data_IF_099044082839
#
_entry.id   IF_099044082839
#
_cell.length_a   1.000
_cell.length_b   1.000
_cell.length_c   1.000
_cell.angle_alpha   90.00
_cell.angle_beta   90.00
_cell.angle_gamma   90.00
#
_symmetry.space_group_name_H-M   'P 1'
#
loop_
_entity.id
_entity.type
_entity.pdbx_description
1 polymer ?
#
# COMPACT_ATOMS: atom_id res chain seq x y z
N UNK A 1 -4.04 14.20 -33.31
CA UNK A 1 -4.07 13.07 -32.39
C UNK A 1 -4.91 12.90 -31.42
N UNK A 2 -6.05 11.50 -31.62
CA UNK A 2 -6.55 11.71 -31.25
C UNK A 2 -6.41 11.00 -30.06
N UNK A 3 -7.78 11.15 -28.69
CA UNK A 3 -7.39 11.00 -27.62
C UNK A 3 -7.83 9.56 -27.04
N UNK A 4 -8.30 8.83 -28.33
CA UNK A 4 -8.26 7.42 -27.83
C UNK A 4 -7.23 6.71 -27.95
N UNK A 5 -6.03 6.94 -28.76
CA UNK A 5 -5.11 6.70 -28.89
C UNK A 5 -4.34 6.38 -27.36
N UNK A 6 -4.33 7.59 -26.14
CA UNK A 6 -3.85 7.62 -25.27
C UNK A 6 -3.83 7.24 -24.29
N UNK A 7 -6.06 6.53 -24.08
CA UNK A 7 -6.19 5.85 -23.52
C UNK A 7 -6.21 4.56 -23.59
N UNK A 8 -5.72 3.73 -24.89
CA UNK A 8 -5.28 2.40 -24.98
C UNK A 8 -3.70 2.69 -24.27
N UNK A 9 -2.90 3.40 -24.37
CA UNK A 9 -1.64 3.23 -24.13
C UNK A 9 -1.06 3.12 -22.78
N UNK A 10 -2.47 4.37 -21.84
CA UNK A 10 -2.50 4.34 -20.42
C UNK A 10 -3.04 2.60 -19.97
N UNK A 11 -3.76 1.96 -20.64
CA UNK A 11 -4.74 0.94 -20.05
C UNK A 11 -3.85 -0.12 -20.30
N UNK A 12 -3.38 -0.02 -21.57
CA UNK A 12 -1.82 -1.39 -21.71
C UNK A 12 -0.16 -1.49 -20.64
N UNK A 13 0.01 -0.29 -19.81
CA UNK A 13 0.71 0.57 -19.23
C UNK A 13 0.75 0.13 -17.67
N UNK A 14 -0.76 0.92 -17.52
CA UNK A 14 -0.80 0.73 -16.32
C UNK A 14 -2.24 -0.44 -15.41
N UNK A 15 -2.88 -0.83 -16.40
CA UNK A 15 -3.94 -1.87 -15.10
C UNK A 15 -3.19 -3.05 -15.10
N UNK A 16 -1.91 -3.59 -15.97
CA UNK A 16 -1.35 -4.76 -15.32
C UNK A 16 -0.93 -4.30 -13.89
N UNK A 17 -0.56 -3.51 -13.10
CA UNK A 17 -0.10 -2.97 -11.77
C UNK A 17 -1.35 -2.72 -10.39
N UNK A 18 -2.86 -2.81 -11.00
CA UNK A 18 -3.80 -2.63 -10.21
C UNK A 18 -3.90 -4.06 -8.93
N UNK A 19 -3.71 -4.55 -9.15
CA UNK A 19 -2.93 -5.49 -7.92
C UNK A 19 -1.93 -5.18 -7.04
N UNK A 20 -0.37 -4.76 -7.57
CA UNK A 20 0.42 -4.24 -6.55
C UNK A 20 -0.18 -2.52 -6.40
N UNK A 21 -0.69 -2.09 -6.79
CA UNK A 21 -1.46 -0.98 -6.24
C UNK A 21 -2.45 -1.27 -5.12
N UNK A 22 -3.04 -1.84 -5.26
CA UNK A 22 -4.30 -1.95 -4.36
C UNK A 22 -3.67 -2.89 -3.32
N UNK A 23 -2.70 -3.54 -3.08
CA UNK A 23 -1.88 -4.17 -2.37
C UNK A 23 -1.12 -3.04 -1.05
N UNK A 24 -0.45 -2.20 -2.42
CA UNK A 24 0.22 -0.77 -1.60
C UNK A 24 -0.60 -0.24 -0.28
N UNK A 25 -1.85 0.13 -1.55
CA UNK A 25 -2.87 0.78 -0.26
C UNK A 25 -3.00 0.10 0.61
N UNK A 26 -3.46 -0.88 0.26
CA UNK A 26 -4.54 -1.78 1.78
C UNK A 26 -3.53 -1.89 2.88
N UNK A 27 -1.95 -2.09 2.62
CA UNK A 27 -1.29 -2.04 3.49
C UNK A 27 -1.00 -0.63 4.58
N UNK A 28 -0.69 0.04 3.51
CA UNK A 28 -0.57 1.54 3.92
C UNK A 28 -1.96 2.19 4.86
N UNK A 29 -2.58 2.34 4.23
CA UNK A 29 -3.95 2.62 4.87
C UNK A 29 -5.08 1.72 5.97
N UNK A 30 -4.74 0.24 6.01
CA UNK A 30 -5.34 -0.61 6.58
C UNK A 30 -7.02 -0.68 6.71
N UNK A 31 -7.38 0.13 6.07
CA UNK A 31 -8.97 -0.13 5.35
C UNK A 31 -9.59 -0.39 4.10
N UNK A 32 -10.32 -1.64 4.00
CA UNK A 32 -10.19 -1.85 1.95
C UNK A 32 -11.19 -0.72 1.77
N UNK A 33 -12.31 0.02 2.22
CA UNK A 33 -12.77 1.16 1.60
C UNK A 33 -12.14 2.45 1.07
N UNK A 34 -11.13 2.42 2.43
CA UNK A 34 -10.23 3.56 1.68
C UNK A 34 -9.01 3.11 1.27
N UNK A 35 -8.54 1.76 0.96
CA UNK A 35 -7.61 1.38 -0.24
C UNK A 35 -8.48 1.86 -1.73
N UNK A 36 -9.47 1.37 -1.82
CA UNK A 36 -10.59 1.28 -3.15
C UNK A 36 -10.21 2.89 -3.55
N UNK A 37 -10.40 3.37 -2.51
CA UNK A 37 -10.40 5.16 -2.98
C UNK A 37 -9.58 6.00 -3.04
N UNK A 38 -8.00 5.17 -2.57
CA UNK A 38 -6.80 5.61 -2.71
C UNK A 38 -6.28 5.21 -4.13
N UNK A 39 -6.56 3.90 -4.14
CA UNK A 39 -6.49 3.53 -5.69
C UNK A 39 -6.87 4.16 -6.98
N UNK A 40 -8.27 4.30 -6.56
CA UNK A 40 -9.20 4.88 -7.71
C UNK A 40 -8.93 6.58 -7.96
N UNK A 41 -8.69 7.45 -6.89
CA UNK A 41 -7.22 8.83 -6.79
C UNK A 41 -6.20 8.68 -7.14
N UNK A 42 -5.73 7.92 -7.45
CA UNK A 42 -3.78 7.38 -8.04
C UNK A 42 -4.25 6.87 -9.26
N UNK A 43 -5.39 6.33 -9.62
CA UNK A 43 -5.66 6.13 -11.43
C UNK A 43 -5.89 7.22 -12.20
N UNK A 44 -6.97 7.94 -11.14
CA UNK A 44 -7.22 9.05 -11.88
C UNK A 44 -6.56 10.39 -12.08
N UNK A 45 -5.41 10.39 -11.11
CA UNK A 45 -3.81 11.26 -10.91
C UNK A 45 -2.98 10.55 -12.29
N UNK A 46 -2.97 9.22 -12.07
CA UNK A 46 -2.02 8.36 -13.26
C UNK A 46 -2.79 9.31 -14.58
N UNK A 47 -3.78 8.91 -15.30
CA UNK A 47 -4.57 9.18 -16.39
C UNK A 47 -4.17 10.22 -16.87
N UNK A 48 -4.78 11.60 -15.63
CA UNK A 48 -4.47 13.25 -16.22
C UNK A 48 -2.76 13.01 -16.33
N UNK A 49 -2.17 12.58 -15.58
CA UNK A 49 -0.70 12.84 -15.48
C UNK A 49 0.17 11.78 -16.91
N UNK A 50 -0.57 11.22 -17.52
CA UNK A 50 0.17 10.35 -18.10
C UNK A 50 1.27 10.81 -19.49
N UNK A 51 0.62 12.05 -19.97
CA UNK A 51 1.87 12.58 -20.86
C UNK A 51 2.75 12.91 -20.24
N UNK A 52 2.89 12.97 -18.91
CA UNK A 52 4.44 13.43 -18.13
C UNK A 52 5.22 12.12 -18.03
N UNK A 53 4.85 10.64 -18.27
CA UNK A 53 5.10 9.74 -18.21
C UNK A 53 6.11 9.21 -19.19
N UNK A 54 7.53 9.52 -19.60
CA UNK A 54 8.13 9.53 -20.61
C UNK A 54 8.85 8.39 -20.41
N UNK A 55 8.34 6.98 -19.86
CA UNK A 55 8.93 5.62 -20.21
C UNK A 55 9.70 5.06 -18.93
N UNK A 56 9.99 4.16 -18.99
CA UNK A 56 10.59 3.66 -17.85
C UNK A 56 9.49 2.19 -17.32
N UNK A 57 9.77 2.32 -15.71
CA UNK A 57 8.76 1.29 -14.73
C UNK A 57 7.55 2.33 -14.94
N UNK A 58 6.66 1.75 -15.58
CA UNK A 58 5.17 1.90 -15.75
C UNK A 58 4.45 1.50 -13.93
N UNK A 59 5.28 0.69 -13.77
CA UNK A 59 5.02 -0.29 -12.31
C UNK A 59 5.70 0.70 -11.14
N UNK A 60 6.67 1.04 -11.33
CA UNK A 60 7.42 2.20 -10.50
C UNK A 60 6.29 3.47 -9.78
N UNK A 61 6.59 3.90 -11.22
CA UNK A 61 5.85 5.23 -11.46
C UNK A 61 4.01 5.05 -10.72
N UNK A 62 3.19 4.23 -11.11
CA UNK A 62 2.16 4.36 -10.59
C UNK A 62 2.27 4.29 -9.00
N UNK A 63 2.91 3.31 -8.33
CA UNK A 63 2.88 2.78 -6.85
C UNK A 63 4.09 4.13 -5.90
N UNK A 64 4.72 4.72 -6.54
CA UNK A 64 4.51 6.56 -6.41
C UNK A 64 3.29 7.37 -5.87
N UNK A 65 2.51 7.08 -7.07
CA UNK A 65 1.33 7.73 -6.92
C UNK A 65 0.51 7.49 -6.02
N UNK A 66 0.35 6.02 -5.77
CA UNK A 66 -0.51 5.67 -4.72
C UNK A 66 0.04 5.79 -3.40
N UNK A 67 1.18 5.28 -3.31
CA UNK A 67 2.14 6.08 -2.20
C UNK A 67 1.59 7.40 -1.82
N UNK A 68 1.85 8.59 -2.35
CA UNK A 68 1.33 9.55 -2.41
C UNK A 68 0.13 10.05 -1.87
N UNK A 69 -0.98 9.05 -2.68
CA UNK A 69 -2.00 9.25 -2.26
C UNK A 69 -2.45 8.57 -0.60
N UNK A 70 -2.21 7.34 -0.81
CA UNK A 70 -2.24 6.74 0.88
C UNK A 70 -1.66 7.74 1.85
N UNK A 71 -0.65 8.53 1.34
CA UNK A 71 -0.08 8.95 2.96
C UNK A 71 -1.18 10.93 2.81
N UNK A 72 -1.36 11.19 1.82
CA UNK A 72 -2.63 12.44 2.08
C UNK A 72 -3.43 11.77 2.66
N UNK A 73 -3.69 10.51 2.26
CA UNK A 73 -5.40 9.89 3.50
C UNK A 73 -4.78 9.89 4.49
N UNK A 74 -4.15 8.87 4.78
CA UNK A 74 -3.74 9.00 6.36
C UNK A 74 -3.23 10.35 6.90
N UNK A 75 -2.79 11.75 6.83
CA UNK A 75 -2.43 12.82 6.98
C UNK A 75 -4.01 13.47 6.92
N UNK A 76 -5.06 13.31 6.27
CA UNK A 76 -6.54 13.64 6.66
C UNK A 76 -7.20 12.82 7.69
N UNK A 77 -7.20 11.50 7.96
CA UNK A 77 -7.84 11.00 9.03
C UNK A 77 -7.05 11.44 10.18
N UNK A 78 -5.56 11.70 10.06
CA UNK A 78 -4.83 12.14 12.11
C UNK A 78 -5.49 13.79 12.58
N UNK A 79 -5.28 14.44 11.32
CA UNK A 79 -6.49 15.84 11.80
C UNK A 79 -7.82 15.42 11.58
N UNK A 80 -8.70 14.53 11.20
CA UNK A 80 -9.92 14.52 11.55
C UNK A 80 -10.36 13.88 12.73
N UNK A 81 -9.14 12.88 13.13
CA UNK A 81 -9.18 12.37 14.63
C UNK A 81 -8.63 13.62 15.87
N UNK A 82 -8.04 14.23 15.38
CA UNK A 82 -7.13 15.19 16.22
C UNK A 82 -8.35 16.67 16.76
N UNK A 83 -8.86 16.76 15.40
CA UNK A 83 -10.13 17.96 15.91
C UNK A 83 -11.59 17.21 16.78
N UNK A 84 -11.83 15.88 16.15
CA UNK A 84 -12.66 15.26 17.40
C UNK A 84 -12.65 15.04 18.72
N UNK A 85 -11.11 14.48 19.08
CA UNK A 85 -10.51 14.47 20.37
C UNK A 85 -10.86 15.75 20.68
N UNK A 86 -10.23 16.52 20.42
CA UNK A 86 -10.83 18.12 20.80
C UNK A 86 -12.02 18.66 20.79
N UNK A 87 -12.83 18.30 20.25
CA UNK A 87 -14.50 18.60 20.32
C UNK A 87 -15.12 17.59 20.99
N UNK A 88 -14.61 16.52 21.68
CA UNK A 88 -14.97 15.62 22.58
C UNK A 88 -16.02 14.30 22.12
N UNK A 89 -15.92 14.32 20.50
CA UNK A 89 -16.61 12.92 20.17
C UNK A 89 -15.13 11.63 19.76
N UNK A 90 -15.66 10.84 20.58
CA UNK A 90 -15.49 9.91 20.09
C UNK A 90 -15.48 9.00 19.52
N UNK A 91 -15.52 8.80 18.48
CA UNK A 91 -15.94 7.76 17.28
C UNK A 91 -14.39 6.85 17.17
N UNK A 92 -14.65 5.52 18.15
CA UNK A 92 -13.81 4.25 17.61
C UNK A 92 -14.13 3.92 16.37
N UNK A 93 -13.68 4.01 15.86
CA UNK A 93 -13.53 3.25 14.34
C UNK A 93 -12.52 2.05 14.72
N UNK A 94 -12.58 1.09 14.73
CA UNK A 94 -11.30 -0.36 14.92
C UNK A 94 -12.07 -1.02 13.61
N UNK A 95 -11.41 -0.77 12.31
CA UNK A 95 -11.66 -1.62 11.06
C UNK A 95 -11.05 -2.10 11.49
N UNK A 96 -11.44 -3.93 11.85
CA UNK A 96 -10.93 -4.98 11.61
C UNK A 96 -9.69 -5.37 9.99
N UNK A 97 -8.78 -5.55 9.47
CA UNK A 97 -8.64 -6.21 8.26
C UNK A 97 -8.94 -7.47 8.34
N UNK A 98 -9.98 -7.49 7.51
CA UNK A 98 -10.45 -8.76 6.50
C UNK A 98 -9.39 -8.73 5.44
N UNK A 99 -8.82 -9.95 5.96
CA UNK A 99 -7.74 -10.73 4.81
C UNK A 99 -8.56 -12.51 4.09
N UNK A 100 -9.45 -11.55 3.21
CA UNK A 100 -9.69 -12.63 2.21
C UNK A 100 -8.16 -13.20 1.58
N UNK A 101 -8.22 -14.48 1.80
CA UNK A 101 -7.27 -15.58 1.15
C UNK A 101 -7.80 -16.84 0.79
N UNK A 102 -7.68 -16.43 -0.67
CA UNK A 102 -8.34 -17.71 -1.86
C UNK A 102 -7.94 -19.22 -0.84
N UNK A 103 -9.38 -19.69 -0.82
CA UNK A 103 -9.09 -21.42 0.29
C UNK A 103 -8.28 -22.30 -0.79
N UNK A 104 -7.63 -22.44 -0.13
CA UNK A 104 -6.59 -23.75 -0.85
C UNK A 104 -7.05 -24.96 0.12
N UNK A 105 -8.00 -25.61 0.66
CA UNK A 105 -8.31 -26.61 1.39
C UNK A 105 -6.92 -27.35 2.01
N UNK A 106 -6.58 -26.84 3.53
CA UNK A 106 -6.15 -27.92 4.32
C UNK A 106 -7.37 -28.45 5.40
N UNK A 107 -7.30 -29.45 5.85
CA UNK A 107 -8.17 -29.78 6.48
C UNK A 107 -8.28 -29.15 7.59
N UNK A 108 -9.69 -29.06 9.27
CA UNK A 108 -9.64 -28.03 9.88
C UNK A 108 -9.00 -27.71 10.89
N UNK A 109 -8.30 -28.16 11.43
CA UNK A 109 -7.01 -28.28 12.21
C UNK A 109 -6.16 -27.22 11.62
N UNK A 110 -5.46 -27.79 10.40
CA UNK A 110 -4.45 -27.37 9.68
C UNK A 110 -5.11 -25.08 9.11
N UNK A 111 -6.28 -25.35 8.74
CA UNK A 111 -6.86 -23.87 8.40
C UNK A 111 -6.92 -23.20 9.69
N UNK A 112 -7.11 -23.50 10.93
CA UNK A 112 -7.40 -22.82 11.93
C UNK A 112 -6.00 -22.17 12.58
N UNK A 113 -4.92 -23.39 12.74
CA UNK A 113 -3.52 -23.20 13.43
C UNK A 113 -3.15 -21.90 12.10
N UNK A 114 -3.41 -22.12 10.25
CA UNK A 114 -2.98 -21.09 9.21
C UNK A 114 -3.57 -20.19 10.10
N UNK A 115 -4.65 -19.60 10.14
CA UNK A 115 -5.52 -18.41 10.37
C UNK A 115 -4.79 -17.83 11.31
N UNK A 116 -4.57 -18.62 12.65
CA UNK A 116 -4.18 -17.63 14.11
C UNK A 116 -2.39 -17.37 13.41
N UNK A 117 -1.89 -18.20 12.94
CA UNK A 117 -0.37 -17.28 12.32
C UNK A 117 -0.40 -16.16 11.13
N UNK A 118 -1.57 -15.80 10.50
CA UNK A 118 -1.62 -14.92 9.14
C UNK A 118 -2.53 -13.76 10.43
N UNK A 119 -3.52 -14.60 11.29
CA UNK A 119 -3.61 -12.97 12.42
C UNK A 119 -2.47 -12.31 13.32
N UNK A 120 -1.59 -13.39 13.80
CA UNK A 120 -0.21 -12.72 14.24
C UNK A 120 0.44 -12.29 13.64
N UNK A 121 0.36 -12.46 12.43
CA UNK A 121 1.74 -11.85 11.25
C UNK A 121 1.30 -10.13 10.69
N UNK A 122 -0.63 -10.49 10.49
CA UNK A 122 -1.11 -8.94 10.30
C UNK A 122 -1.17 -7.92 11.80
N UNK A 123 -1.50 -8.58 12.82
CA UNK A 123 -0.80 -7.44 13.93
C UNK A 123 0.19 -7.37 14.53
N UNK A 124 1.66 -7.87 14.11
CA UNK A 124 2.88 -7.60 14.39
C UNK A 124 3.32 -6.60 12.75
N UNK A 125 2.57 -6.89 11.82
CA UNK A 125 2.54 -6.18 10.15
C UNK A 125 1.93 -3.86 11.06
N UNK A 126 1.28 -4.67 11.54
CA UNK A 126 0.20 -3.49 11.90
C UNK A 126 0.65 -2.65 13.12
N UNK A 127 1.34 -3.76 14.11
CA UNK A 127 2.49 -2.83 15.16
C UNK A 127 3.18 -1.94 14.43
N UNK A 128 4.03 -2.25 13.03
CA UNK A 128 4.82 -1.39 12.76
C UNK A 128 4.63 -0.27 12.38
N UNK A 129 5.52 1.34 12.50
CA UNK A 129 5.95 2.20 11.66
C UNK A 129 5.61 2.01 10.40
N UNK A 130 4.81 3.26 9.70
CA UNK A 130 4.18 2.79 8.22
C UNK A 130 5.02 2.93 7.32
N UNK A 131 6.11 3.82 7.79
CA UNK A 131 7.33 3.68 7.12
C UNK A 131 8.25 2.07 6.55
N UNK A 132 8.41 1.65 7.73
CA UNK A 132 9.15 0.25 7.68
C UNK A 132 8.06 -0.79 7.53
N UNK A 133 6.37 -0.83 7.27
CA UNK A 133 6.08 -1.67 6.76
C UNK A 133 5.66 -1.57 5.53
N UNK A 134 5.82 -0.26 4.67
CA UNK A 134 5.89 0.23 3.66
C UNK A 134 7.06 -0.58 2.75
N UNK A 135 8.05 -0.77 3.47
CA UNK A 135 9.68 -0.97 3.25
C UNK A 135 9.36 -2.63 2.54
N UNK A 136 8.53 -3.29 3.86
CA UNK A 136 8.74 -4.77 3.44
C UNK A 136 7.82 -5.12 2.34
N UNK A 137 6.69 -4.39 2.03
CA UNK A 137 5.56 -4.71 1.54
C UNK A 137 5.89 -4.47 0.06
N UNK A 138 6.88 -2.69 -0.52
CA UNK A 138 7.55 -3.00 -1.71
C UNK A 138 8.67 -3.63 -1.91
N UNK A 139 9.62 -4.99 -0.71
CA UNK A 139 10.49 -5.41 -1.14
C UNK A 139 9.68 -6.61 -1.55
N UNK A 140 8.93 -7.48 -0.34
CA UNK A 140 8.87 -9.08 0.21
C UNK A 140 7.71 -9.35 -0.91
N UNK A 141 6.63 -8.46 -0.91
CA UNK A 141 5.06 -8.66 -1.85
C UNK A 141 5.18 -8.16 -3.09
N UNK A 142 6.03 -6.86 -3.38
CA UNK A 142 5.95 -6.77 -4.75
C UNK A 142 7.89 -7.37 -5.13
N UNK A 143 8.43 -7.32 -4.85
CA UNK A 143 10.00 -7.41 -5.09
C UNK A 143 10.76 -6.57 -5.89
N UNK A 144 10.41 -5.40 -5.45
CA UNK A 144 11.03 -4.21 -5.79
C UNK A 144 12.65 -3.89 -5.69
N UNK A 145 13.74 -3.77 -6.42
CA UNK A 145 14.85 -3.15 -6.29
C UNK A 145 15.07 -2.35 -5.28
N UNK A 146 16.19 -2.38 -4.20
CA UNK A 146 16.04 -0.95 -3.42
C UNK A 146 15.93 0.41 -4.07
N UNK A 147 16.97 0.52 -5.66
CA UNK A 147 16.71 1.71 -6.29
C UNK A 147 15.58 1.66 -6.96
N UNK A 148 14.50 1.19 -6.98
CA UNK A 148 13.19 1.65 -7.31
C UNK A 148 12.52 2.00 -5.93
N UNK A 149 12.46 0.96 -4.62
CA UNK A 149 12.13 1.38 -4.08
C UNK A 149 12.51 3.16 -3.18
N UNK A 150 13.53 3.39 -3.26
CA UNK A 150 14.14 4.59 -2.97
C UNK A 150 13.56 6.18 -3.92
N UNK A 151 13.35 5.55 -5.03
CA UNK A 151 12.51 6.41 -6.25
C UNK A 151 11.33 6.43 -5.57
N UNK A 152 10.07 5.32 -5.16
CA UNK A 152 9.05 5.25 -5.15
C UNK A 152 8.55 6.02 -3.45
N UNK A 153 9.56 6.01 -2.42
CA UNK A 153 9.49 6.39 -1.40
C UNK A 153 9.87 7.73 -1.06
N UNK A 154 11.02 7.93 -2.66
CA UNK A 154 11.92 9.55 -2.33
C UNK A 154 12.87 9.73 -1.04
N UNK A 155 13.29 8.80 -1.01
CA UNK A 155 14.41 9.15 0.41
C UNK A 155 15.67 7.86 -0.57
N UNK A 156 16.65 7.78 0.11
CA UNK A 156 17.90 7.81 0.16
C UNK A 156 17.83 5.99 -0.02
N UNK A 157 19.25 5.55 -0.88
CA UNK A 157 18.81 3.53 -0.45
C UNK A 157 19.51 3.71 0.57
N UNK A 158 20.21 4.08 1.42
CA UNK A 158 20.38 3.62 2.83
C UNK A 158 19.73 4.09 3.65
N UNK A 159 18.57 4.84 3.63
CA UNK A 159 17.12 5.14 4.62
C UNK A 159 16.39 3.72 4.04
N UNK A 160 16.09 3.29 2.95
CA UNK A 160 15.64 2.24 2.59
C UNK A 160 16.24 0.77 2.91
N UNK A 161 17.39 0.36 2.79
CA UNK A 161 18.15 -0.39 3.47
C UNK A 161 18.10 -0.45 5.37
N UNK A 162 18.09 0.77 5.90
CA UNK A 162 17.79 0.95 7.34
C UNK A 162 16.93 0.66 7.67
N UNK A 163 15.93 0.64 7.15
CA UNK A 163 14.30 0.71 7.59
C UNK A 163 13.56 -0.48 7.46
N UNK A 164 14.12 -1.24 6.37
CA UNK A 164 13.61 -2.49 6.01
C UNK A 164 14.67 -2.85 6.83
N UNK A 165 15.60 -3.02 7.49
CA UNK A 165 16.30 -3.45 8.46
C UNK A 165 15.69 -3.75 10.12
N UNK A 166 15.35 -2.28 10.51
CA UNK A 166 14.87 -2.26 11.41
C UNK A 166 13.07 -2.95 11.67
N UNK A 167 12.56 -2.95 10.14
CA UNK A 167 11.27 -4.30 10.16
C UNK A 167 11.07 -4.99 10.44
N UNK A 168 12.66 -5.70 9.21
CA UNK A 168 12.83 -7.19 10.10
C UNK A 168 13.04 -7.56 11.39
N UNK A 169 13.98 -6.67 12.03
CA UNK A 169 13.88 -7.08 13.19
C UNK A 169 12.96 -7.00 14.51
N UNK A 170 12.36 -6.13 14.16
CA UNK A 170 10.98 -5.76 14.72
C UNK A 170 10.00 -7.16 15.11
N UNK A 171 10.10 -7.56 13.32
CA UNK A 171 9.23 -9.12 13.22
C UNK A 171 9.84 -10.69 13.62
N UNK A 172 11.19 -10.44 13.93
CA UNK A 172 11.30 -11.42 15.09
C UNK A 172 10.94 -11.76 16.13
N UNK A 173 11.01 -13.42 16.55
CA UNK A 173 9.70 -13.91 17.87
C UNK A 173 10.83 -13.61 18.71
#
# INVERSE_FOLDING_TARGET
MTNQGRHGDFEQVMLPHLDAAYNLARWLVRDRFLAEDVVQDAYERACRYFAAFHGGSGRAWLLQIVRNAAYSTLKAQRRRMEVSLSSGMLAADEAGVDMDIPDSSPGPEAALARRQDLAALDDALNALPVAWRECLILREVEELSYKEMARIMEVPIGTVMSRLSRARQALRP
#
